data_IF_241879158310
#
_entry.id   IF_241879158310
#
_cell.length_a   1.000
_cell.length_b   1.000
_cell.length_c   1.000
_cell.angle_alpha   90.00
_cell.angle_beta   90.00
_cell.angle_gamma   90.00
#
_symmetry.space_group_name_H-M   'P 1'
#
loop_
_entity.id
_entity.type
_entity.pdbx_description
1 polymer ?
#
# COMPACT_ATOMS: atom_id res chain seq x y z
N UNK A 1 17.91 -12.13 9.12
CA UNK A 1 17.12 -11.89 9.92
C UNK A 1 15.65 -12.68 10.42
N UNK A 2 14.75 -12.72 11.33
CA UNK A 2 14.01 -14.07 11.53
C UNK A 2 13.08 -13.39 11.16
N UNK A 3 11.86 -13.91 10.10
CA UNK A 3 11.19 -13.50 9.61
C UNK A 3 9.78 -12.66 10.38
N UNK A 4 9.94 -13.08 11.77
CA UNK A 4 9.13 -12.77 12.81
C UNK A 4 9.49 -11.21 13.05
N UNK A 5 10.66 -11.11 13.17
CA UNK A 5 11.40 -9.40 13.79
C UNK A 5 11.34 -8.74 12.49
N UNK A 6 11.45 -9.15 10.96
CA UNK A 6 11.49 -8.83 9.75
C UNK A 6 9.65 -8.20 9.75
N UNK A 7 9.17 -8.88 10.26
CA UNK A 7 7.25 -8.97 9.92
C UNK A 7 7.54 -7.14 10.81
N UNK A 8 7.35 -7.66 12.34
CA UNK A 8 7.67 -6.36 12.92
C UNK A 8 8.46 -5.12 12.86
N UNK A 9 9.47 -5.01 12.67
CA UNK A 9 10.17 -3.19 11.41
C UNK A 9 9.38 -2.80 10.01
N UNK A 10 9.01 -3.77 9.63
CA UNK A 10 7.62 -3.48 8.45
C UNK A 10 6.54 -2.99 8.64
N UNK A 11 6.34 -3.76 10.18
CA UNK A 11 4.77 -3.09 10.38
C UNK A 11 3.85 -3.71 9.50
N UNK A 12 3.69 -5.25 9.37
CA UNK A 12 3.35 -6.07 8.58
C UNK A 12 2.88 -7.61 8.79
N UNK A 13 1.93 -7.76 8.63
CA UNK A 13 1.32 -9.40 9.22
C UNK A 13 2.51 -10.52 9.23
N UNK A 14 2.96 -11.52 9.50
CA UNK A 14 4.02 -12.53 9.30
C UNK A 14 3.63 -13.03 8.17
N UNK A 15 2.31 -13.01 7.74
CA UNK A 15 1.84 -13.80 6.10
C UNK A 15 2.20 -12.97 5.24
N UNK A 16 2.16 -11.61 5.44
CA UNK A 16 2.37 -10.77 4.03
C UNK A 16 3.86 -10.92 3.79
N UNK A 17 4.90 -11.04 4.58
CA UNK A 17 6.77 -11.80 4.86
C UNK A 17 6.49 -12.71 3.54
N UNK A 18 6.02 -14.27 3.83
CA UNK A 18 6.18 -15.11 3.48
C UNK A 18 5.84 -14.28 2.21
N UNK A 19 4.82 -14.16 1.76
CA UNK A 19 3.75 -13.55 0.61
C UNK A 19 4.88 -12.94 -0.12
N UNK A 20 5.76 -11.65 0.33
CA UNK A 20 6.83 -10.74 -0.36
C UNK A 20 8.02 -11.39 -0.76
N UNK A 21 8.51 -12.31 0.41
CA UNK A 21 9.60 -13.44 0.06
C UNK A 21 9.30 -14.06 -1.40
N UNK A 22 8.11 -14.81 -1.27
CA UNK A 22 7.88 -15.78 -2.35
C UNK A 22 7.72 -14.22 -3.61
N UNK A 23 7.39 -13.02 -3.40
CA UNK A 23 7.48 -12.10 -4.70
C UNK A 23 8.82 -12.02 -4.84
N UNK A 24 10.03 -12.19 -4.36
CA UNK A 24 11.63 -11.92 -4.56
C UNK A 24 11.99 -10.46 -3.67
N UNK A 25 11.03 -10.21 -2.70
CA UNK A 25 11.75 -8.79 -1.63
C UNK A 25 12.90 -10.01 -1.01
N UNK A 26 13.81 -8.77 -0.98
CA UNK A 26 15.26 -9.12 0.42
C UNK A 26 14.72 -9.49 1.69
N UNK A 27 15.18 -10.76 1.98
CA UNK A 27 14.61 -10.83 3.53
C UNK A 27 15.50 -10.91 4.84
N UNK A 28 16.78 -10.32 4.19
CA UNK A 28 18.41 -10.26 4.64
C UNK A 28 18.90 -8.79 5.19
N UNK A 29 18.19 -8.32 4.74
CA UNK A 29 18.59 -6.62 5.15
C UNK A 29 16.99 -5.70 4.89
N UNK A 30 16.91 -5.09 6.20
CA UNK A 30 15.88 -4.41 6.24
C UNK A 30 15.84 -3.17 5.47
N UNK A 31 16.63 -2.23 4.98
CA UNK A 31 16.22 -1.61 4.48
C UNK A 31 16.14 -1.95 2.83
N UNK A 32 17.06 -2.86 2.17
CA UNK A 32 16.04 -3.31 1.16
C UNK A 32 15.08 -4.15 0.91
N UNK A 33 14.33 -4.03 1.63
CA UNK A 33 13.07 -4.58 1.90
C UNK A 33 12.00 -3.69 1.68
N UNK A 34 12.81 -2.66 2.68
CA UNK A 34 11.58 -1.10 2.54
C UNK A 34 11.72 -0.48 1.31
N UNK A 35 12.84 -0.50 0.54
CA UNK A 35 12.84 -0.22 -0.56
C UNK A 35 12.39 -1.10 -1.69
N UNK A 36 12.12 -2.00 -1.40
CA UNK A 36 11.67 -3.18 -2.29
C UNK A 36 10.06 -2.78 -2.31
N UNK A 37 9.39 -3.05 -1.22
CA UNK A 37 8.29 -2.52 -0.74
C UNK A 37 7.83 -1.37 -1.03
N UNK A 38 8.53 -0.05 -1.44
CA UNK A 38 8.41 1.01 -2.11
C UNK A 38 7.75 1.18 -3.68
N UNK A 39 9.01 0.33 -3.93
CA UNK A 39 9.33 -0.19 -5.33
C UNK A 39 7.90 -0.48 -5.85
N UNK A 40 7.03 -1.70 -5.48
CA UNK A 40 6.22 -2.75 -5.41
C UNK A 40 4.72 -2.51 -4.92
N UNK A 41 4.71 -1.41 -3.81
CA UNK A 41 3.57 -1.33 -3.37
C UNK A 41 2.46 -0.62 -4.24
N UNK A 42 1.22 -1.35 -4.67
CA UNK A 42 0.35 -0.89 -5.38
C UNK A 42 -0.49 0.41 -5.10
N UNK A 43 -0.24 1.43 -5.28
CA UNK A 43 -0.99 2.37 -4.81
C UNK A 43 -2.45 2.44 -5.16
N UNK A 44 -3.16 2.13 -5.99
CA UNK A 44 -4.26 1.63 -6.14
C UNK A 44 -5.05 0.83 -5.13
N UNK A 45 -4.36 0.42 -4.67
CA UNK A 45 -4.95 -0.66 -3.46
C UNK A 45 -4.34 -0.04 -2.46
N UNK A 46 -3.69 0.69 -2.11
CA UNK A 46 -3.45 1.63 -0.92
C UNK A 46 -4.99 1.90 -0.08
N UNK A 47 -5.16 2.57 1.19
CA UNK A 47 -6.23 3.63 1.55
C UNK A 47 -5.95 4.76 1.53
N UNK A 48 -4.76 5.15 1.12
CA UNK A 48 -5.10 6.51 0.88
C UNK A 48 -5.74 6.70 -0.71
N UNK A 49 -5.12 6.04 -1.60
CA UNK A 49 -5.91 6.00 -3.18
C UNK A 49 -7.53 5.69 -2.83
N UNK A 50 -8.44 4.81 -1.91
CA UNK A 50 -9.51 4.67 -1.76
C UNK A 50 -10.09 5.79 -1.18
N UNK A 51 -9.43 6.44 -0.21
CA UNK A 51 -10.56 7.90 0.02
C UNK A 51 -10.24 8.89 -0.77
N UNK A 52 -8.98 8.81 -1.52
CA UNK A 52 -9.10 10.10 -2.49
C UNK A 52 -10.00 9.73 -3.58
N UNK A 53 -9.79 8.61 -3.87
CA UNK A 53 -10.79 8.52 -5.00
C UNK A 53 -12.43 8.58 -4.67
N UNK A 54 -12.68 8.84 -3.36
CA UNK A 54 -14.04 8.46 -2.65
C UNK A 54 -14.31 9.90 -2.56
N UNK A 55 -13.25 10.97 -2.36
CA UNK A 55 -13.47 12.43 -2.14
C UNK A 55 -13.60 12.82 -3.30
N UNK A 56 -12.78 12.79 -4.37
CA UNK A 56 -12.77 13.04 -6.01
C UNK A 56 -13.87 12.67 -6.34
N UNK A 57 -14.82 11.38 -6.36
CA UNK A 57 -15.88 11.31 -6.86
C UNK A 57 -17.89 12.32 -5.90
N UNK A 58 -17.44 12.23 -4.95
CA UNK A 58 -18.29 13.45 -4.12
C UNK A 58 -17.95 14.68 -5.19
N UNK A 59 -17.10 15.48 -5.42
CA UNK A 59 -16.63 16.50 -6.04
C UNK A 59 -17.24 16.31 -7.28
N UNK A 60 -17.22 15.97 -7.97
CA UNK A 60 -17.81 15.87 -9.24
C UNK A 60 -19.01 15.43 -9.20
N UNK A 61 -19.73 14.77 -8.45
CA UNK A 61 -21.48 14.49 -8.12
C UNK A 61 -21.55 16.22 -7.85
N UNK A 62 -21.22 16.44 -6.68
CA UNK A 62 -21.40 18.00 -6.60
C UNK A 62 -21.38 18.94 -7.66
N UNK A 63 -20.78 18.74 -8.54
CA UNK A 63 -20.22 19.92 -9.91
C UNK A 63 -20.82 19.85 -11.30
N UNK A 64 -21.19 18.19 -11.12
CA UNK A 64 -22.89 18.22 -11.58
C UNK A 64 -23.54 18.50 -11.31
N UNK A 65 -24.61 18.84 -10.52
CA UNK A 65 -25.61 19.05 -9.53
C UNK A 65 -25.75 20.71 -9.61
N UNK A 66 -24.28 21.21 -9.64
CA UNK A 66 -24.67 22.26 -9.95
C UNK A 66 -24.59 23.37 -11.17
N UNK A 67 -24.39 22.24 -12.20
CA UNK A 67 -24.44 22.47 -13.38
C UNK A 67 -25.53 22.31 -13.90
N UNK A 68 -26.57 21.25 -13.57
CA UNK A 68 -28.00 21.32 -13.81
C UNK A 68 -29.02 22.23 -13.31
N UNK A 69 -28.72 23.00 -12.63
CA UNK A 69 -29.26 24.03 -12.11
C UNK A 69 -29.14 25.22 -12.67
#
# INVERSE_FOLDING_TARGET
MKKTELAKALGISRQAIYKFLWQGMPGDDLQAAIDWREKNLNYFRTKKYRTGLAAARERLEAERRCKIR
#
